data_IF_684268060859
#
_entry.id   IF_684268060859
#
_cell.length_a   1.000
_cell.length_b   1.000
_cell.length_c   1.000
_cell.angle_alpha   90.00
_cell.angle_beta   90.00
_cell.angle_gamma   90.00
#
_symmetry.space_group_name_H-M   'P 1'
#
loop_
_entity.id
_entity.type
_entity.pdbx_description
1 polymer ?
#
# COMPACT_ATOMS: atom_id res chain seq x y z
N UNK A 1 8.94 34.77 -21.47
CA UNK A 1 8.99 33.90 -20.78
C UNK A 1 9.34 32.76 -21.61
N UNK A 2 10.95 32.23 -21.73
CA UNK A 2 11.23 31.32 -22.31
C UNK A 2 11.44 30.20 -21.79
N UNK A 3 10.12 29.32 -21.57
CA UNK A 3 10.58 28.16 -21.05
C UNK A 3 10.70 27.11 -19.95
N UNK A 4 10.09 27.95 -19.03
CA UNK A 4 9.86 27.58 -17.33
C UNK A 4 8.59 27.27 -17.24
N UNK A 5 8.82 25.84 -16.72
CA UNK A 5 7.58 25.37 -16.11
C UNK A 5 7.46 25.57 -14.77
N UNK A 6 6.36 25.44 -13.73
CA UNK A 6 6.82 25.48 -12.25
C UNK A 6 5.32 24.51 -11.99
N UNK A 7 6.21 23.41 -11.26
CA UNK A 7 5.00 22.74 -10.59
C UNK A 7 5.28 22.73 -9.03
N UNK A 8 4.46 22.79 -8.15
CA UNK A 8 4.25 22.74 -7.14
C UNK A 8 2.95 21.94 -6.11
N UNK A 9 3.64 21.22 -5.40
CA UNK A 9 2.46 19.79 -4.59
C UNK A 9 2.19 20.47 -3.12
N UNK A 10 0.34 20.03 -2.80
CA UNK A 10 0.37 20.39 -2.13
C UNK A 10 -0.79 19.07 -1.28
N UNK A 11 -0.55 18.81 -0.09
CA UNK A 11 -1.63 18.09 0.90
C UNK A 11 -3.01 18.82 1.10
N UNK A 12 -3.11 20.02 0.75
CA UNK A 12 -4.34 20.78 1.26
C UNK A 12 -4.74 21.75 0.50
N UNK A 13 -5.80 21.09 -0.74
CA UNK A 13 -6.58 21.85 -1.72
C UNK A 13 -6.99 23.06 -1.25
N UNK A 14 -8.43 22.75 -0.37
CA UNK A 14 -8.39 24.08 0.32
C UNK A 14 -7.79 25.10 0.85
N UNK A 15 -6.66 25.22 1.17
CA UNK A 15 -5.77 26.16 1.17
C UNK A 15 -5.15 26.94 0.30
N UNK A 16 -5.31 26.41 -0.99
CA UNK A 16 -4.51 26.82 -2.13
C UNK A 16 -5.28 28.48 -2.43
N UNK A 17 -4.68 29.84 -2.09
CA UNK A 17 -5.75 31.08 -2.56
C UNK A 17 -6.43 31.65 -3.52
N UNK A 18 -7.25 31.55 -3.48
CA UNK A 18 -8.09 32.30 -5.01
C UNK A 18 -7.25 32.67 -6.00
N UNK A 19 -6.41 33.57 -5.47
CA UNK A 19 -5.55 34.47 -6.35
C UNK A 19 -4.36 33.37 -7.03
N UNK A 20 -4.12 32.42 -6.63
CA UNK A 20 -3.31 31.54 -7.19
C UNK A 20 -4.06 30.92 -8.33
N UNK A 21 -5.09 29.95 -7.86
CA UNK A 21 -5.81 29.31 -9.03
C UNK A 21 -6.56 30.12 -10.30
N UNK A 22 -6.96 31.35 -9.45
CA UNK A 22 -8.05 31.94 -10.63
C UNK A 22 -7.90 32.72 -11.37
N UNK A 23 -6.21 33.27 -11.34
CA UNK A 23 -5.67 33.84 -12.37
C UNK A 23 -4.68 33.24 -13.90
N UNK A 24 -5.39 33.36 -14.90
CA UNK A 24 -4.70 33.18 -15.82
C UNK A 24 -3.01 33.29 -16.32
N UNK A 25 -2.40 32.19 -16.03
CA UNK A 25 -0.77 32.06 -16.91
C UNK A 25 -0.15 31.94 -15.46
N UNK A 26 -0.80 31.56 -14.12
CA UNK A 26 0.09 31.34 -13.17
C UNK A 26 0.23 29.77 -13.06
N UNK A 27 -0.82 29.45 -12.65
CA UNK A 27 -1.37 27.70 -12.29
C UNK A 27 -2.64 27.10 -13.72
N UNK A 28 -2.13 26.96 -14.69
CA UNK A 28 -3.27 26.77 -15.67
C UNK A 28 -3.60 25.75 -15.32
N UNK A 29 -3.03 24.19 -14.55
CA UNK A 29 -3.93 22.99 -14.31
C UNK A 29 -3.59 22.49 -13.13
N UNK A 30 -4.51 22.21 -12.76
CA UNK A 30 -4.38 21.58 -11.08
C UNK A 30 -4.88 20.16 -11.65
N UNK A 31 -3.87 19.07 -10.85
CA UNK A 31 -4.03 17.77 -10.68
C UNK A 31 -4.13 16.96 -9.91
N UNK A 32 -5.44 16.60 -9.44
CA UNK A 32 -6.12 15.48 -8.50
C UNK A 32 -5.30 14.13 -8.25
N UNK A 33 -4.01 14.34 -7.62
CA UNK A 33 -3.62 12.71 -7.07
C UNK A 33 -4.34 11.91 -5.94
N UNK A 34 -4.98 11.33 -6.15
CA UNK A 34 -6.05 10.43 -5.56
C UNK A 34 -5.12 9.07 -5.40
N UNK A 35 -5.87 8.51 -4.55
CA UNK A 35 -5.65 7.00 -4.39
C UNK A 35 -4.91 5.89 -5.58
N UNK A 36 -4.24 4.91 -5.35
CA UNK A 36 -4.47 4.32 -6.58
C UNK A 36 -5.63 3.46 -6.56
N UNK A 37 -5.95 3.18 -7.61
CA UNK A 37 -6.72 2.03 -8.21
C UNK A 37 -5.97 0.51 -7.99
N UNK A 38 -7.13 -0.45 -8.36
CA UNK A 38 -6.38 -1.70 -8.23
C UNK A 38 -5.24 -2.24 -9.10
N UNK A 39 -5.65 -1.70 -10.62
CA UNK A 39 -4.37 -2.19 -11.72
C UNK A 39 -3.12 -0.80 -10.98
N UNK A 40 -3.05 0.36 -10.29
CA UNK A 40 -2.58 1.20 -10.54
C UNK A 40 -1.41 0.39 -9.28
N UNK A 41 -2.21 0.06 -8.23
CA UNK A 41 -1.92 -0.80 -7.25
C UNK A 41 -0.68 -1.85 -7.85
N UNK A 42 -1.40 -2.57 -8.41
CA UNK A 42 -0.54 -4.03 -8.89
C UNK A 42 0.57 -3.41 -9.45
N UNK A 43 0.28 -2.16 -10.96
CA UNK A 43 2.06 -2.31 -11.03
C UNK A 43 2.83 -1.69 -10.05
N UNK A 44 2.23 -0.71 -8.95
CA UNK A 44 3.12 -0.13 -8.28
C UNK A 44 3.98 -1.36 -7.20
N UNK A 45 2.91 -2.53 -6.87
CA UNK A 45 3.55 -3.87 -6.69
C UNK A 45 4.87 -5.01 -6.96
N UNK A 46 4.43 -4.96 -8.83
CA UNK A 46 5.24 -5.49 -9.49
C UNK A 46 6.56 -4.74 -9.55
N UNK A 47 6.90 -3.14 -9.46
CA UNK A 47 8.08 -2.65 -9.28
C UNK A 47 8.93 -2.58 -8.08
N UNK A 48 7.96 -2.34 -6.82
CA UNK A 48 8.32 -2.89 -5.73
C UNK A 48 8.66 -4.18 -5.60
N UNK A 49 8.34 -5.03 -5.89
CA UNK A 49 8.60 -6.41 -5.82
C UNK A 49 9.21 -7.20 -7.04
N UNK A 50 10.01 -6.16 -7.92
CA UNK A 50 10.69 -6.71 -9.11
C UNK A 50 12.31 -7.78 -8.33
N UNK A 51 13.14 -7.11 -7.44
CA UNK A 51 14.12 -7.40 -7.04
C UNK A 51 14.39 -8.49 -5.93
N UNK A 52 12.92 -8.96 -5.79
CA UNK A 52 12.13 -9.83 -4.94
C UNK A 52 12.55 -11.22 -5.58
N UNK A 53 12.45 -12.63 -4.74
CA UNK A 53 12.25 -13.98 -4.69
C UNK A 53 11.04 -13.80 -5.87
N UNK A 54 11.07 -15.09 -6.26
CA UNK A 54 9.95 -15.80 -7.28
C UNK A 54 8.74 -15.91 -6.37
N UNK A 55 8.74 -16.38 -5.29
CA UNK A 55 7.43 -16.92 -4.35
C UNK A 55 7.00 -15.39 -3.81
N UNK A 56 7.35 -14.63 -3.79
CA UNK A 56 6.51 -13.05 -3.55
C UNK A 56 6.32 -12.25 -4.90
N UNK A 57 7.00 -12.75 -6.07
CA UNK A 57 6.46 -11.78 -6.96
C UNK A 57 5.99 -12.08 -8.19
N UNK A 58 5.56 -12.87 -8.27
CA UNK A 58 4.65 -14.10 -9.18
C UNK A 58 3.00 -13.10 -9.08
N UNK A 59 2.52 -13.14 -9.99
CA UNK A 59 1.32 -12.27 -10.42
C UNK A 59 0.46 -12.66 -9.90
N UNK A 60 0.17 -14.19 -9.14
CA UNK A 60 -1.11 -14.41 -8.02
C UNK A 60 -0.93 -13.72 -7.08
N UNK A 61 0.53 -13.53 -6.68
CA UNK A 61 0.62 -12.86 -5.05
C UNK A 61 0.62 -11.42 -5.34
N UNK A 62 0.81 -10.63 -6.19
CA UNK A 62 0.98 -9.49 -6.50
C UNK A 62 -0.86 -9.12 -6.55
N UNK A 63 -1.48 -9.99 -7.41
CA UNK A 63 -3.07 -9.53 -7.40
C UNK A 63 -3.85 -9.63 -6.06
N UNK A 64 -3.11 -10.55 -4.98
CA UNK A 64 -3.99 -10.99 -3.93
C UNK A 64 -3.27 -9.24 -3.27
N UNK A 65 -2.15 -9.01 -2.91
CA UNK A 65 -1.53 -8.24 -2.28
C UNK A 65 -2.32 -6.86 -2.83
N UNK A 66 -2.28 -6.11 -3.97
CA UNK A 66 -3.52 -5.82 -4.74
C UNK A 66 -4.63 -5.61 -4.02
N UNK A 67 -5.02 -6.39 -4.01
CA UNK A 67 -6.27 -6.36 -3.27
C UNK A 67 -6.25 -6.00 -1.60
N UNK A 68 -5.76 -6.60 -0.90
CA UNK A 68 -5.54 -6.10 0.42
C UNK A 68 -4.85 -5.15 0.76
N UNK A 69 -4.36 -4.21 -0.07
CA UNK A 69 -4.08 -2.97 0.11
C UNK A 69 -4.73 -1.84 -0.48
N UNK A 70 -5.99 -1.93 -0.70
CA UNK A 70 -7.04 -1.42 -0.68
C UNK A 70 -7.16 -0.10 0.21
N UNK A 71 -7.20 0.95 -0.34
CA UNK A 71 -7.49 1.99 0.31
C UNK A 71 -5.68 2.81 1.28
N UNK A 72 -4.98 1.88 0.45
CA UNK A 72 -3.08 2.57 0.94
C UNK A 72 -3.27 3.51 -0.55
N UNK A 73 -2.14 4.75 -0.51
CA UNK A 73 -1.58 5.18 -0.87
C UNK A 73 -0.12 4.66 -1.25
N UNK A 74 0.51 4.70 -2.75
CA UNK A 74 1.55 4.47 -3.20
C UNK A 74 2.81 4.41 -1.92
N UNK A 75 2.74 5.17 -0.86
CA UNK A 75 3.41 5.63 0.37
C UNK A 75 3.33 4.32 1.16
N UNK A 76 2.28 4.15 1.55
CA UNK A 76 2.20 3.23 2.39
C UNK A 76 2.46 1.63 1.66
N UNK A 77 1.87 1.67 0.50
CA UNK A 77 2.61 0.47 -0.43
C UNK A 77 4.01 -0.37 0.18
N UNK A 78 4.19 1.32 -0.37
CA UNK A 78 6.19 1.22 0.08
C UNK A 78 6.49 0.59 1.03
N UNK A 79 5.38 1.20 2.03
CA UNK A 79 5.58 0.91 3.78
C UNK A 79 5.78 -0.34 4.10
N UNK A 80 4.63 -1.05 3.46
CA UNK A 80 4.30 -2.57 3.69
C UNK A 80 5.80 -3.43 3.22
N UNK A 81 6.06 -2.91 2.13
CA UNK A 81 7.30 -4.07 1.79
C UNK A 81 8.87 -4.07 2.47
N UNK A 82 8.50 -2.77 3.12
CA UNK A 82 10.21 -1.79 3.85
C UNK A 82 9.81 -2.64 5.09
N UNK A 83 8.79 -2.65 5.81
CA UNK A 83 8.23 -3.38 7.01
C UNK A 83 8.37 -5.23 7.07
N UNK A 84 8.02 -5.33 5.97
CA UNK A 84 7.83 -6.54 5.62
C UNK A 84 9.56 -7.25 5.52
N UNK A 85 10.04 -6.46 4.85
CA UNK A 85 12.03 -6.94 4.48
C UNK A 85 12.22 -6.65 5.78
N UNK A 86 12.36 -5.24 6.79
CA UNK A 86 12.94 -5.26 7.90
C UNK A 86 12.42 -6.13 8.86
N UNK A 87 11.23 -6.73 9.14
CA UNK A 87 10.74 -8.34 9.39
C UNK A 87 11.28 -9.57 9.09
N UNK A 88 11.61 -9.41 8.41
CA UNK A 88 12.84 -10.87 7.70
C UNK A 88 13.85 -10.94 8.26
N UNK A 89 14.57 -9.63 7.87
CA UNK A 89 15.75 -9.36 8.47
C UNK A 89 16.12 -10.10 10.26
N UNK A 90 15.23 -8.93 10.60
CA UNK A 90 15.32 -8.72 11.93
C UNK A 90 14.79 -10.56 12.74
N UNK A 91 14.18 -11.47 12.11
CA UNK A 91 14.21 -12.84 11.95
C UNK A 91 15.00 -13.78 11.87
N UNK A 92 16.16 -13.16 11.29
CA UNK A 92 17.41 -13.57 10.62
C UNK A 92 17.28 -14.46 9.15
N UNK A 93 16.54 -13.94 8.54
CA UNK A 93 16.31 -14.62 7.36
C UNK A 93 16.80 -13.35 6.15
N UNK A 94 16.74 -13.97 4.78
CA UNK A 94 18.05 -13.43 3.53
C UNK A 94 16.56 -12.81 2.97
N UNK A 95 15.81 -13.62 3.33
CA UNK A 95 14.58 -13.42 2.20
C UNK A 95 13.26 -13.03 3.32
N UNK A 96 12.60 -12.09 2.05
CA UNK A 96 11.14 -11.69 2.74
C UNK A 96 9.96 -13.36 1.73
N UNK A 97 9.00 -13.41 2.54
CA UNK A 97 8.17 -14.37 2.07
C UNK A 97 6.70 -13.66 2.37
N UNK A 98 5.67 -14.73 1.69
CA UNK A 98 4.35 -13.75 1.41
C UNK A 98 3.76 -13.74 3.18
N UNK A 99 3.84 -14.18 4.14
CA UNK A 99 3.82 -14.00 5.19
C UNK A 99 4.03 -12.85 6.00
N UNK A 100 5.17 -12.34 5.63
CA UNK A 100 5.57 -10.95 5.81
C UNK A 100 5.16 -10.09 5.27
N UNK A 101 4.69 -10.27 4.07
CA UNK A 101 4.02 -9.34 3.42
C UNK A 101 2.06 -9.02 3.82
N UNK A 102 2.14 -10.25 4.54
CA UNK A 102 0.25 -10.10 4.41
C UNK A 102 0.37 -9.72 6.43
N UNK A 103 1.47 -9.84 7.46
CA UNK A 103 1.55 -9.22 8.87
C UNK A 103 1.44 -7.54 8.41
N UNK A 104 2.94 -7.21 7.72
CA UNK A 104 2.75 -5.85 7.35
C UNK A 104 1.50 -5.05 6.81
N UNK A 105 0.78 -5.39 6.17
CA UNK A 105 -0.36 -5.27 5.35
C UNK A 105 -1.09 -4.68 6.75
N UNK A 106 -1.51 -6.02 7.73
CA UNK A 106 -2.29 -5.90 8.68
C UNK A 106 -1.69 -5.06 9.77
N UNK A 107 -0.29 -4.76 10.18
CA UNK A 107 -0.02 -4.08 11.02
C UNK A 107 -0.34 -2.76 9.93
N UNK A 108 -0.26 -2.10 8.76
CA UNK A 108 -0.43 -0.52 8.15
C UNK A 108 -1.56 -0.17 8.24
N UNK A 109 -2.51 -1.24 7.82
CA UNK A 109 -3.73 -1.03 8.12
C UNK A 109 -4.29 -0.94 9.57
N UNK A 110 -3.91 -1.26 10.43
CA UNK A 110 -4.24 -1.22 11.40
C UNK A 110 -3.79 -0.42 12.18
N UNK A 111 -2.65 0.16 11.78
CA UNK A 111 -1.73 1.75 11.86
C UNK A 111 -3.13 2.80 11.57
N UNK A 112 -3.34 2.78 10.09
CA UNK A 112 -4.50 3.53 9.49
C UNK A 112 -6.24 4.02 9.94
N UNK A 113 -6.37 2.83 10.95
CA UNK A 113 -7.47 2.71 11.46
C UNK A 113 -8.33 1.90 10.40
N UNK A 114 -8.12 1.38 9.54
CA UNK A 114 -8.44 0.51 8.50
C UNK A 114 -9.07 -0.62 8.84
N UNK A 115 -10.17 -1.31 8.29
CA UNK A 115 -10.08 -2.68 8.79
C UNK A 115 -9.72 -3.91 7.57
N UNK A 116 -8.94 -4.33 8.41
CA UNK A 116 -8.15 -5.58 7.92
C UNK A 116 -9.23 -6.62 7.31
N UNK A 117 -9.85 -6.68 6.25
CA UNK A 117 -10.11 -7.95 5.68
C UNK A 117 -9.12 -9.25 5.22
N UNK A 118 -8.71 -9.76 6.47
CA UNK A 118 -7.49 -10.59 5.86
C UNK A 118 -8.70 -11.71 5.05
N UNK A 119 -8.24 -12.46 3.78
CA UNK A 119 -8.94 -13.65 3.60
C UNK A 119 -8.10 -14.91 4.74
N UNK A 120 -9.19 -15.46 5.02
CA UNK A 120 -8.91 -16.82 6.01
C UNK A 120 -7.49 -17.66 5.13
N UNK A 121 -6.85 -17.53 6.27
CA UNK A 121 -5.54 -18.75 5.66
C UNK A 121 -5.53 -20.14 5.78
N UNK A 122 -5.93 -20.48 4.09
CA UNK A 122 -6.69 -21.81 3.56
C UNK A 122 -5.61 -22.67 4.74
N UNK A 123 -5.15 -23.12 5.76
CA UNK A 123 -4.39 -23.86 6.34
C UNK A 123 -5.11 -24.17 7.69
N UNK A 124 -6.00 -23.59 8.14
CA UNK A 124 -6.82 -23.61 9.90
C UNK A 124 -8.10 -24.28 9.84
N UNK A 125 -8.29 -25.04 8.55
CA UNK A 125 -9.32 -26.11 8.65
C UNK A 125 -9.66 -27.20 9.49
N UNK A 126 -8.27 -27.48 10.09
CA UNK A 126 -8.16 -29.08 10.94
C UNK A 126 -7.90 -28.87 12.50
N UNK A 127 -8.36 -27.38 13.23
CA UNK A 127 -8.66 -27.20 15.01
C UNK A 127 -9.41 -26.76 15.05
N UNK A 128 -10.35 -26.98 15.24
CA UNK A 128 -12.26 -26.83 15.96
C UNK A 128 -12.02 -27.67 17.15
N UNK A 129 -11.36 -27.75 18.50
CA UNK A 129 -11.67 -27.82 19.44
C UNK A 129 -13.02 -27.52 20.15
N UNK A 130 -14.47 -27.31 20.33
CA UNK A 130 -15.44 -26.77 21.15
C UNK A 130 -14.55 -26.45 22.36
N UNK A 131 -14.73 -24.84 22.65
CA UNK A 131 -14.10 -24.51 23.83
C UNK A 131 -15.65 -24.39 24.85
N UNK A 132 -15.45 -25.20 26.18
CA UNK A 132 -16.51 -25.57 26.97
C UNK A 132 -16.65 -24.30 27.37
N UNK A 133 -18.05 -23.66 27.42
CA UNK A 133 -18.40 -22.38 28.46
C UNK A 133 -18.79 -22.95 29.64
N UNK A 134 -17.86 -22.74 30.72
CA UNK A 134 -18.13 -23.11 31.86
C UNK A 134 -18.69 -21.79 32.63
N UNK A 135 -20.19 -21.43 33.24
CA UNK A 135 -20.86 -20.20 33.49
C UNK A 135 -20.55 -19.91 34.57
#
# INVERSE_FOLDING_TARGET
>A
NDGVVIIATTNHTQNIDPAISDRPGRFDRIIEVGLPEYAQREQILEKLLAKMPSSVRSGRVVKKLSKDTEGLSGAWIREVVQSALISAVSSGRKKINQTDLQDSIGDVLERRGLAYKATPKLTDANNSAPGVYVG
#
